data_IF_801634917691
#
_entry.id   IF_801634917691
#
_cell.length_a   1.000
_cell.length_b   1.000
_cell.length_c   1.000
_cell.angle_alpha   90.00
_cell.angle_beta   90.00
_cell.angle_gamma   90.00
#
_symmetry.space_group_name_H-M   'P 1'
#
loop_
_entity.id
_entity.type
_entity.pdbx_description
1 polymer ?
#
# COMPACT_ATOMS: atom_id res chain seq x y z
N UNK A 1 9.28 16.69 8.81
CA UNK A 1 8.25 16.16 8.24
C UNK A 1 8.38 14.87 7.84
N UNK A 2 9.35 14.05 6.80
CA UNK A 2 9.17 12.73 6.65
C UNK A 2 9.06 11.78 7.27
N UNK A 3 10.17 11.86 8.25
CA UNK A 3 10.43 10.85 9.51
C UNK A 3 8.85 11.09 10.69
N UNK A 4 8.88 12.28 10.33
CA UNK A 4 7.63 12.06 11.09
C UNK A 4 6.56 11.74 10.69
N UNK A 5 5.75 11.60 9.45
CA UNK A 5 5.12 10.91 8.75
C UNK A 5 5.33 9.38 8.79
N UNK A 6 6.63 8.84 8.48
CA UNK A 6 7.00 7.75 8.81
C UNK A 6 6.64 6.82 10.48
N UNK A 7 6.78 7.18 11.36
CA UNK A 7 6.46 7.45 12.74
C UNK A 7 5.29 7.09 12.91
N UNK A 8 4.53 7.88 12.49
CA UNK A 8 3.02 7.52 12.34
C UNK A 8 2.34 6.61 11.74
N UNK A 9 2.90 7.10 10.61
CA UNK A 9 1.97 5.69 9.88
C UNK A 9 3.28 4.08 10.21
N UNK A 10 4.21 4.25 10.84
CA UNK A 10 4.37 3.22 12.08
C UNK A 10 3.79 2.44 12.94
N UNK A 11 2.88 3.56 13.37
CA UNK A 11 2.20 3.91 14.97
C UNK A 11 0.94 3.20 14.51
N UNK A 12 0.25 3.74 13.36
CA UNK A 12 -1.15 3.34 12.49
C UNK A 12 -0.94 1.77 12.37
N UNK A 13 0.42 1.24 11.73
CA UNK A 13 0.27 0.04 11.92
C UNK A 13 0.11 -0.81 13.09
N UNK A 14 1.00 -0.18 13.82
CA UNK A 14 0.54 -0.99 15.57
C UNK A 14 -0.74 -1.31 15.87
N UNK A 15 -1.45 0.17 15.76
CA UNK A 15 -2.98 0.06 15.92
C UNK A 15 -4.03 -0.58 15.23
N UNK A 16 -3.46 -0.90 13.78
CA UNK A 16 -3.97 -1.11 12.66
C UNK A 16 -4.24 -3.02 13.01
N UNK A 17 -2.97 -3.66 13.50
CA UNK A 17 -2.80 -5.17 14.35
C UNK A 17 -3.54 -5.10 15.67
N UNK A 18 -3.02 -4.09 16.32
CA UNK A 18 -3.67 -4.57 17.58
C UNK A 18 -5.69 -4.04 17.48
N UNK A 19 -6.22 -3.43 16.60
CA UNK A 19 -7.57 -2.90 16.29
C UNK A 19 -8.08 -4.12 16.02
N UNK A 20 -7.87 -5.18 15.10
CA UNK A 20 -8.58 -6.06 14.50
C UNK A 20 -7.98 -7.55 14.47
N UNK A 21 -7.07 -7.09 15.49
CA UNK A 21 -6.56 -8.58 15.92
C UNK A 21 -5.79 -9.17 14.60
N UNK A 22 -4.93 -9.14 13.62
CA UNK A 22 -4.61 -9.55 12.54
C UNK A 22 -4.09 -10.78 12.75
N UNK A 23 -3.20 -10.83 13.50
CA UNK A 23 -2.53 -12.02 14.37
C UNK A 23 -3.25 -13.14 15.47
N UNK A 24 -3.58 -13.91 15.18
CA UNK A 24 -4.09 -14.78 16.58
C UNK A 24 -3.39 -14.84 18.11
N UNK A 25 -1.80 -14.38 17.45
CA UNK A 25 -1.15 -14.00 19.06
C UNK A 25 -0.64 -12.81 19.15
N UNK A 26 -0.91 -12.01 20.53
CA UNK A 26 0.24 -11.07 21.20
C UNK A 26 1.53 -10.86 20.48
N UNK A 27 1.55 -10.00 18.77
CA UNK A 27 2.69 -10.11 18.38
C UNK A 27 2.47 -8.59 17.59
N UNK A 28 3.80 -7.91 17.59
CA UNK A 28 4.43 -6.25 17.13
C UNK A 28 4.75 -6.93 15.56
N UNK A 29 4.59 -8.08 15.48
CA UNK A 29 5.29 -8.40 13.99
C UNK A 29 5.27 -7.71 12.83
N UNK A 30 3.60 -7.20 12.46
CA UNK A 30 2.95 -6.24 11.41
C UNK A 30 4.31 -4.98 11.40
N UNK A 31 3.96 -4.25 12.37
CA UNK A 31 5.24 -2.99 12.32
C UNK A 31 6.05 -3.27 12.14
N UNK A 32 6.79 -4.43 12.86
CA UNK A 32 8.36 -4.51 12.81
C UNK A 32 8.81 -4.90 11.23
N UNK A 33 8.15 -6.04 10.68
CA UNK A 33 7.62 -6.15 9.07
C UNK A 33 7.73 -4.51 8.13
N UNK A 34 6.87 -3.69 8.55
CA UNK A 34 6.83 -2.46 8.07
C UNK A 34 7.96 -1.57 8.19
N UNK A 35 8.45 -1.50 9.31
CA UNK A 35 10.08 -0.53 9.69
C UNK A 35 10.68 -1.26 8.96
N UNK A 36 11.12 -2.41 9.39
CA UNK A 36 12.38 -3.05 8.44
C UNK A 36 12.08 -2.92 7.02
N UNK A 37 10.82 -2.94 6.18
CA UNK A 37 11.02 -3.37 4.73
C UNK A 37 10.77 -1.19 4.09
N UNK A 38 10.70 -0.84 5.23
CA UNK A 38 10.52 0.59 4.66
C UNK A 38 11.97 1.21 4.82
N UNK A 39 12.82 0.55 6.13
CA UNK A 39 13.90 1.40 6.40
C UNK A 39 15.05 0.34 5.19
N UNK A 40 14.71 -0.84 5.12
CA UNK A 40 15.88 -1.50 3.86
C UNK A 40 15.31 -0.39 2.45
N UNK A 41 14.41 0.18 2.29
CA UNK A 41 14.46 1.13 0.71
C UNK A 41 14.32 2.16 1.26
N UNK A 42 15.73 2.91 1.36
CA UNK A 42 16.06 3.77 1.78
C UNK A 42 15.89 5.45 0.88
N UNK A 43 15.51 5.06 -0.61
CA UNK A 43 15.29 5.77 -1.15
C UNK A 43 13.70 6.04 -1.13
N UNK A 44 12.61 5.61 -0.25
CA UNK A 44 11.31 6.08 0.40
C UNK A 44 11.54 7.15 0.78
N UNK A 45 12.54 7.55 1.90
CA UNK A 45 12.92 8.68 2.56
C UNK A 45 12.98 9.97 1.61
N UNK A 46 13.36 10.19 0.35
CA UNK A 46 13.65 11.31 -0.37
C UNK A 46 13.08 12.51 -0.20
N UNK A 47 11.24 11.62 -0.82
CA UNK A 47 10.61 12.65 -1.06
C UNK A 47 9.31 12.33 0.20
N UNK A 48 8.91 13.53 0.50
CA UNK A 48 7.64 14.51 1.58
C UNK A 48 6.63 14.03 1.35
N UNK A 49 6.36 13.88 -0.27
CA UNK A 49 5.05 13.86 -0.97
C UNK A 49 4.40 12.34 -0.29
N UNK A 50 5.71 11.46 -0.45
CA UNK A 50 5.35 10.30 -0.36
C UNK A 50 5.20 9.21 0.98
N UNK A 51 5.90 10.46 1.68
CA UNK A 51 5.66 9.69 3.25
C UNK A 51 4.24 10.36 3.68
N UNK A 52 3.58 11.29 3.62
CA UNK A 52 2.21 11.76 3.13
C UNK A 52 1.23 10.97 3.30
N UNK A 53 1.75 10.25 1.68
CA UNK A 53 0.84 8.91 0.64
C UNK A 53 0.88 7.88 1.69
N UNK A 54 2.25 7.65 2.27
CA UNK A 54 1.90 6.12 3.37
C UNK A 54 1.07 6.29 4.76
N UNK A 55 1.01 7.51 5.03
CA UNK A 55 -0.26 7.84 6.23
C UNK A 55 -1.05 7.99 5.65
N UNK A 56 -1.88 8.30 4.40
CA UNK A 56 -3.20 8.46 4.21
C UNK A 56 -3.28 6.91 3.78
N UNK A 57 -2.55 6.06 2.92
CA UNK A 57 -3.03 4.53 2.50
C UNK A 57 -3.11 3.54 4.07
N UNK A 58 -2.53 4.16 5.26
CA UNK A 58 -2.41 2.75 6.26
C UNK A 58 -4.05 3.40 6.91
N UNK A 59 -4.00 5.35 7.34
CA UNK A 59 -5.39 5.44 7.57
C UNK A 59 -6.40 5.33 6.65
N UNK A 60 -6.11 5.11 5.59
CA UNK A 60 -7.72 4.72 4.57
C UNK A 60 -8.38 3.15 4.85
N UNK A 61 -6.95 2.26 5.28
CA UNK A 61 -6.94 0.92 5.09
C UNK A 61 -7.69 0.49 6.60
N UNK A 62 -6.90 1.38 7.68
CA UNK A 62 -7.38 1.10 9.47
C UNK A 62 -8.82 1.74 9.25
N UNK A 63 -9.59 2.63 8.56
CA UNK A 63 -11.09 3.20 8.25
C UNK A 63 -12.03 2.34 7.51
N UNK A 64 -11.24 1.63 6.69
CA UNK A 64 -11.97 1.17 5.67
C UNK A 64 -12.61 -0.50 6.44
N UNK A 65 -11.54 -1.07 7.20
CA UNK A 65 -11.73 -1.90 7.75
C UNK A 65 -12.53 -2.01 9.16
N UNK A 66 -13.14 -1.01 9.65
CA UNK A 66 -14.38 -0.59 10.38
C UNK A 66 -15.29 -0.44 9.35
N UNK A 67 -15.61 -0.97 8.14
CA UNK A 67 -16.65 -0.40 7.40
C UNK A 67 -17.09 -2.22 7.57
N UNK A 68 -16.62 -3.56 7.97
CA UNK A 68 -16.80 -4.91 7.56
C UNK A 68 -18.23 -5.34 7.73
N UNK A 69 -18.60 -5.92 7.02
CA UNK A 69 -20.10 -6.09 7.32
C UNK A 69 -21.36 -5.05 7.27
N UNK A 70 -20.75 -3.96 7.53
CA UNK A 70 -21.74 -2.70 8.02
C UNK A 70 -21.83 -1.75 6.90
N UNK A 71 -23.62 -2.27 6.31
CA UNK A 71 -23.70 -1.41 4.83
C UNK A 71 -24.59 -0.65 5.02
N UNK A 72 -24.07 -0.15 6.18
CA UNK A 72 -25.47 1.47 6.77
C UNK A 72 -23.64 2.51 7.33
N UNK A 73 -22.71 1.71 7.22
CA UNK A 73 -21.91 2.78 7.50
C UNK A 73 -20.81 3.42 6.82
N UNK A 74 -21.66 4.49 6.38
CA UNK A 74 -22.00 5.66 5.56
C UNK A 74 -20.21 6.72 6.13
N UNK A 75 -20.16 6.57 7.17
CA UNK A 75 -19.60 7.86 8.04
C UNK A 75 -18.07 7.07 8.33
N UNK A 76 -17.65 5.83 8.56
CA UNK A 76 -16.27 5.04 8.48
C UNK A 76 -15.81 4.97 6.91
N UNK A 77 -16.86 4.87 5.76
CA UNK A 77 -16.63 4.77 4.39
C UNK A 77 -16.34 6.51 4.11
N UNK A 78 -17.21 7.32 4.36
CA UNK A 78 -16.15 8.51 4.12
C UNK A 78 -14.91 8.32 4.71
N UNK A 79 -14.83 8.57 5.66
CA UNK A 79 -13.35 8.17 6.35
C UNK A 79 -12.59 7.72 6.05
N UNK A 80 -12.93 6.76 5.16
CA UNK A 80 -11.51 5.75 4.45
C UNK A 80 -10.86 6.86 3.48
N UNK A 81 -11.98 7.15 2.26
CA UNK A 81 -12.07 8.11 1.38
C UNK A 81 -11.44 9.04 1.27
N UNK A 82 -11.97 9.74 2.60
CA UNK A 82 -10.88 11.24 2.46
C UNK A 82 -9.64 11.17 2.59
N UNK A 83 -8.59 10.19 3.28
CA UNK A 83 -7.44 9.85 3.18
C UNK A 83 -7.06 9.74 1.51
N UNK A 84 -7.70 8.97 1.11
CA UNK A 84 -7.37 8.40 -0.48
C UNK A 84 -7.50 9.95 -1.64
N UNK A 85 -8.33 10.56 -0.93
CA UNK A 85 -8.41 12.02 -2.00
C UNK A 85 -7.04 13.10 -1.42
N UNK A 86 -6.69 13.00 -0.20
CA UNK A 86 -5.54 13.69 0.00
C UNK A 86 -4.42 13.60 -0.25
N UNK A 87 -4.38 11.55 -0.82
CA UNK A 87 -3.24 10.92 -0.99
C UNK A 87 -3.30 11.25 -2.97
N UNK A 88 -4.32 11.58 -2.92
CA UNK A 88 -4.37 12.04 -4.95
C UNK A 88 -4.15 13.15 -5.47
N UNK A 89 -4.43 14.52 -4.21
CA UNK A 89 -4.05 15.71 -4.43
C UNK A 89 -2.66 15.69 -4.68
N UNK A 90 -1.96 14.46 -3.98
CA UNK A 90 -0.05 14.40 -3.81
C UNK A 90 0.40 14.09 -5.21
N UNK A 91 -0.35 12.58 -5.75
CA UNK A 91 -0.12 11.52 -6.63
C UNK A 91 -1.29 11.40 -7.13
N UNK A 92 -1.86 11.87 -8.11
CA UNK A 92 -3.25 11.68 -8.87
C UNK A 92 -3.17 10.26 -9.16
N UNK A 93 -2.35 9.35 -9.12
CA UNK A 93 -2.54 8.02 -10.26
C UNK A 93 -2.91 7.11 -8.78
N UNK A 94 -3.10 7.85 -7.47
CA UNK A 94 -3.75 7.23 -6.26
C UNK A 94 -5.35 6.68 -6.79
N UNK A 95 -5.72 7.51 -7.28
CA UNK A 95 -7.28 7.39 -7.92
C UNK A 95 -7.31 5.78 -8.95
N UNK A 96 -6.76 5.20 -9.30
CA UNK A 96 -6.43 4.05 -9.60
C UNK A 96 -6.79 2.70 -8.66
N UNK A 97 -6.73 3.11 -7.54
CA UNK A 97 -6.73 1.79 -6.50
C UNK A 97 -8.42 2.57 -5.79
N UNK A 98 -8.94 3.63 -6.43
CA UNK A 98 -10.22 3.74 -5.84
C UNK A 98 -11.43 2.72 -6.07
N UNK A 99 -11.34 1.77 -7.83
CA UNK A 99 -12.15 1.07 -7.95
C UNK A 99 -11.83 -0.20 -7.34
N UNK A 100 -10.81 -0.36 -7.19
CA UNK A 100 -10.19 -1.65 -6.67
C UNK A 100 -10.71 -1.47 -5.09
N UNK A 101 -10.34 -0.31 -4.50
CA UNK A 101 -11.54 -0.01 -2.99
C UNK A 101 -13.24 -0.14 -2.73
N UNK A 102 -13.44 0.00 -3.86
CA UNK A 102 -15.16 -0.44 -4.18
C UNK A 102 -15.13 -2.00 -4.27
N UNK A 103 -14.28 -2.76 -5.39
CA UNK A 103 -14.41 -3.73 -5.53
C UNK A 103 -13.89 -5.06 -4.04
N UNK A 104 -13.49 -4.61 -3.19
CA UNK A 104 -12.54 -4.80 -2.07
C UNK A 104 -13.91 -4.95 -0.63
N UNK A 105 -14.39 -3.39 -0.77
CA UNK A 105 -15.44 -3.14 -0.19
C UNK A 105 -16.53 -4.16 -0.53
N UNK A 106 -17.09 -4.44 -1.66
CA UNK A 106 -17.90 -5.40 -1.99
C UNK A 106 -17.79 -6.84 -2.13
N UNK A 107 -16.62 -7.17 -2.50
CA UNK A 107 -16.35 -8.83 -2.27
C UNK A 107 -15.76 -9.62 -0.97
N UNK A 108 -14.62 -8.39 -0.09
CA UNK A 108 -14.09 -9.20 0.89
C UNK A 108 -14.80 -8.44 2.03
N UNK A 109 -15.11 -7.00 2.55
CA UNK A 109 -15.72 -6.28 3.25
C UNK A 109 -16.83 -6.42 3.54
N UNK A 110 -17.97 -6.73 2.13
CA UNK A 110 -19.69 -7.08 2.16
C UNK A 110 -20.20 -5.90 2.71
N UNK A 111 -19.46 -4.66 3.02
CA UNK A 111 -20.04 -3.12 3.56
C UNK A 111 -20.62 -2.61 2.38
N UNK A 112 -20.60 -2.70 1.07
CA UNK A 112 -20.68 -1.85 -0.21
C UNK A 112 -21.91 -1.50 -0.06
N UNK A 113 -22.97 -0.47 -0.10
CA UNK A 113 -24.14 -0.48 -0.28
C UNK A 113 -24.75 1.09 -1.51
N UNK A 114 -25.69 1.45 -1.86
CA UNK A 114 -25.43 2.78 -2.45
C UNK A 114 -25.26 3.76 -1.71
N UNK A 115 -25.25 3.76 -0.34
CA UNK A 115 -25.37 4.77 0.65
C UNK A 115 -23.55 4.88 0.85
N UNK A 116 -23.30 3.36 1.49
CA UNK A 116 -21.82 3.69 1.35
C UNK A 116 -21.22 3.96 -0.06
N UNK A 117 -21.24 3.74 -1.06
CA UNK A 117 -20.86 4.47 -2.44
C UNK A 117 -21.12 5.75 -2.94
N UNK A 118 -22.11 6.11 -2.47
CA UNK A 118 -21.84 7.67 -2.02
C UNK A 118 -21.58 8.52 -1.46
N UNK A 119 -20.95 8.06 0.02
CA UNK A 119 -20.22 8.65 1.14
C UNK A 119 -18.92 7.94 0.00
N UNK A 120 -18.40 6.99 -0.71
CA UNK A 120 -16.75 6.60 -0.81
C UNK A 120 -16.54 8.03 -2.01
N UNK A 121 -17.24 8.26 -2.83
CA UNK A 121 -16.91 9.47 -3.95
C UNK A 121 -17.19 10.71 -3.19
N UNK A 122 -18.04 11.09 -2.28
CA UNK A 122 -17.97 12.38 -1.51
C UNK A 122 -16.89 12.41 -0.69
N UNK A 123 -16.07 11.23 -0.27
CA UNK A 123 -14.85 11.24 0.42
C UNK A 123 -13.60 11.39 -0.41
N UNK A 124 -13.75 10.89 -1.43
CA UNK A 124 -12.51 11.43 -2.57
C UNK A 124 -12.85 13.00 -3.07
N UNK A 125 -14.24 13.54 -3.30
CA UNK A 125 -14.03 14.71 -3.70
C UNK A 125 -13.61 15.80 -3.11
N UNK A 126 -14.45 15.69 -1.54
CA UNK A 126 -13.98 16.82 -0.62
C UNK A 126 -12.61 17.48 -0.29
N UNK A 127 -11.25 16.67 -0.50
CA UNK A 127 -10.43 17.48 -0.31
C UNK A 127 -9.88 17.97 -1.83
N UNK A 128 -10.36 17.94 -2.63
CA UNK A 128 -10.54 18.44 -4.34
C UNK A 128 -11.33 19.56 -4.21
N UNK A 129 -12.16 20.18 -3.15
CA UNK A 129 -13.32 21.20 -3.05
C UNK A 129 -12.14 22.13 -2.65
N UNK A 130 -11.57 21.97 -1.44
CA UNK A 130 -10.77 22.44 -0.42
C UNK A 130 -9.41 23.03 -0.86
N UNK A 131 -9.17 22.40 -1.82
CA UNK A 131 -8.38 22.09 -3.03
C UNK A 131 -8.14 23.41 -4.19
N UNK A 132 -9.93 23.41 -4.96
CA UNK A 132 -9.82 23.96 -5.68
C UNK A 132 -10.74 25.61 -5.41
N UNK A 133 -10.94 25.81 -3.84
CA UNK A 133 -11.30 27.08 -3.59
C UNK A 133 -9.63 27.84 -3.45
N UNK A 134 -8.64 27.13 -3.10
CA UNK A 134 -7.36 27.48 -3.04
C UNK A 134 -7.25 27.98 -4.65
N UNK A 135 -6.83 27.49 -5.52
CA UNK A 135 -6.94 27.91 -6.86
C UNK A 135 -7.63 28.86 -7.79
N UNK A 136 -9.07 28.53 -7.30
CA UNK A 136 -9.99 29.79 -7.63
C UNK A 136 -9.59 31.18 -7.28
N UNK A 137 -9.43 31.43 -5.89
CA UNK A 137 -8.76 32.63 -5.08
C UNK A 137 -7.48 33.07 -5.86
N UNK A 138 -6.29 31.96 -5.84
CA UNK A 138 -5.25 32.72 -6.92
C UNK A 138 -5.49 32.59 -8.36
N UNK A 139 -6.64 32.59 -8.21
CA UNK A 139 -6.24 32.32 -10.36
C UNK A 139 -5.75 31.40 -10.93
N UNK A 140 -5.59 30.68 -10.71
CA UNK A 140 -4.26 29.19 -11.32
C UNK A 140 -5.46 28.33 -11.65
N UNK A 141 -5.63 28.20 -13.09
CA UNK A 141 -6.52 26.98 -13.72
C UNK A 141 -5.81 25.97 -14.29
N UNK A 142 -4.26 26.33 -14.42
CA UNK A 142 -3.77 25.33 -15.11
C UNK A 142 -3.00 24.19 -14.66
N UNK A 143 -2.49 24.92 -13.23
CA UNK A 143 -1.93 23.73 -12.21
C UNK A 143 -2.90 22.21 -11.76
N UNK A 144 -4.47 22.57 -11.71
CA UNK A 144 -5.78 21.70 -11.46
C UNK A 144 -5.66 20.75 -13.14
N UNK A 145 -5.51 21.59 -14.14
CA UNK A 145 -5.66 20.73 -15.20
C UNK A 145 -4.36 19.96 -15.80
N UNK A 146 -3.05 20.48 -15.13
CA UNK A 146 -2.02 19.38 -15.57
C UNK A 146 -2.00 18.52 -14.66
N UNK A 147 -2.67 18.38 -13.30
CA UNK A 147 -2.25 17.38 -12.39
C UNK A 147 -3.75 16.23 -13.07
N UNK A 148 -4.75 16.35 -13.47
CA UNK A 148 -5.70 15.67 -14.06
C UNK A 148 -5.29 14.98 -15.29
N UNK A 149 -4.36 15.98 -16.06
CA UNK A 149 -3.97 15.53 -17.34
C UNK A 149 -2.91 14.13 -17.10
N UNK A 150 -1.76 14.30 -15.92
CA UNK A 150 -1.34 13.42 -15.70
C UNK A 150 -1.77 11.96 -15.48
N UNK A 151 -3.40 12.02 -15.14
CA UNK A 151 -3.89 10.59 -15.01
C UNK A 151 -3.36 9.70 -16.98
N UNK A 152 -3.66 10.61 -17.59
CA UNK A 152 -3.65 10.33 -19.09
C UNK A 152 -2.01 9.76 -19.57
N UNK A 153 -1.32 10.51 -18.91
CA UNK A 153 0.20 9.94 -18.88
C UNK A 153 0.31 8.39 -18.47
N UNK A 154 0.49 8.33 -19.77
CA UNK A 154 0.99 6.40 -19.50
C UNK A 154 2.48 6.31 -20.07
N UNK A 155 3.63 5.64 -19.54
CA UNK A 155 4.76 5.97 -20.02
C UNK A 155 4.83 4.34 -20.42
N UNK A 156 5.41 3.97 -20.69
CA UNK A 156 6.00 2.97 -21.67
C UNK A 156 5.47 1.43 -20.71
N UNK A 157 4.69 0.79 -21.04
CA UNK A 157 3.94 -0.42 -20.30
C UNK A 157 5.33 -1.21 -20.48
N UNK A 158 5.66 -1.65 -19.28
CA UNK A 158 6.60 -2.45 -18.44
C UNK A 158 7.58 -1.92 -19.08
N UNK A 159 7.86 -0.39 -19.15
CA UNK A 159 9.19 0.23 -19.27
C UNK A 159 9.96 -0.66 -20.62
N UNK A 160 9.51 -0.62 -21.37
CA UNK A 160 10.04 -1.62 -22.74
C UNK A 160 10.82 -2.84 -22.45
N UNK A 161 10.49 -3.82 -21.50
CA UNK A 161 11.06 -4.94 -20.80
C UNK A 161 11.07 -6.13 -22.31
N UNK A 162 9.43 -6.56 -23.13
CA UNK A 162 8.98 -6.58 -23.82
C UNK A 162 9.35 -6.38 -24.80
N UNK A 163 10.04 -4.71 -25.02
CA UNK A 163 10.91 -4.73 -26.70
C UNK A 163 12.62 -4.91 -26.38
N UNK A 164 13.24 -4.49 -25.11
CA UNK A 164 14.41 -4.12 -25.00
C UNK A 164 14.95 -4.92 -23.64
N UNK A 165 13.91 -6.23 -23.54
CA UNK A 165 14.40 -7.23 -22.10
C UNK A 165 14.49 -6.21 -21.06
N UNK A 166 15.15 -6.89 -20.18
CA UNK A 166 15.52 -6.38 -18.83
C UNK A 166 16.62 -5.02 -18.40
N UNK A 167 17.67 -5.17 -19.58
CA UNK A 167 18.27 -4.21 -20.05
C UNK A 167 17.51 -2.47 -19.96
N UNK A 168 16.15 -2.69 -20.26
CA UNK A 168 15.27 -1.16 -20.76
C UNK A 168 15.36 -0.80 -19.51
N UNK A 169 14.78 -1.40 -18.22
CA UNK A 169 14.55 -0.92 -17.24
C UNK A 169 15.75 -0.56 -16.08
N UNK A 170 16.96 -0.74 -16.40
CA UNK A 170 18.32 0.12 -15.94
C UNK A 170 18.44 1.23 -15.50
N UNK A 171 17.79 2.11 -16.67
CA UNK A 171 18.25 3.39 -17.09
C UNK A 171 16.99 4.14 -16.51
N UNK A 172 15.65 3.45 -16.39
CA UNK A 172 14.51 3.98 -15.82
C UNK A 172 13.94 3.72 -14.30
N UNK A 173 14.41 2.75 -13.83
CA UNK A 173 14.18 2.44 -12.50
C UNK A 173 15.33 2.39 -11.24
N UNK A 174 16.77 2.01 -11.43
CA UNK A 174 17.59 1.85 -10.81
C UNK A 174 17.71 0.75 -10.28
N UNK A 175 19.12 0.33 -9.67
CA UNK A 175 19.22 -1.12 -9.28
C UNK A 175 18.85 -1.31 -8.15
N UNK A 176 18.63 -0.77 -7.35
CA UNK A 176 18.03 -0.33 -6.10
C UNK A 176 16.94 -0.72 -5.41
N UNK A 177 15.78 0.21 -6.32
CA UNK A 177 14.49 0.30 -6.43
C UNK A 177 14.33 -1.22 -7.10
N UNK A 178 14.36 -2.12 -8.25
CA UNK A 178 14.57 -3.31 -8.66
C UNK A 178 14.82 -4.37 -7.87
N UNK A 179 16.01 -4.16 -7.31
CA UNK A 179 16.26 -5.01 -5.88
C UNK A 179 15.11 -5.15 -4.79
N UNK A 180 14.57 -4.14 -4.26
CA UNK A 180 13.68 -4.13 -3.58
C UNK A 180 12.80 -3.89 -3.75
N UNK A 181 11.94 -4.24 -5.05
CA UNK A 181 11.21 -4.75 -5.72
C UNK A 181 10.67 -6.15 -5.70
N UNK A 182 11.93 -7.21 -6.29
CA UNK A 182 11.97 -8.09 -6.50
C UNK A 182 11.89 -8.90 -5.08
N UNK A 183 12.98 -8.28 -4.38
CA UNK A 183 12.90 -8.87 -2.83
C UNK A 183 11.08 -8.69 -1.86
N UNK A 184 10.73 -7.91 -1.97
CA UNK A 184 9.14 -7.65 -1.81
C UNK A 184 8.70 -8.05 -2.20
N UNK A 185 8.28 -8.75 -3.60
CA UNK A 185 7.78 -9.29 -4.05
C UNK A 185 7.78 -10.99 -3.87
N UNK A 186 8.90 -11.56 -3.35
CA UNK A 186 9.36 -12.62 -2.73
C UNK A 186 8.69 -13.08 -1.26
N UNK A 187 8.93 -11.78 -0.75
CA UNK A 187 8.27 -12.15 0.55
C UNK A 187 6.22 -11.59 0.45
N UNK A 188 6.15 -10.86 -0.32
CA UNK A 188 4.63 -11.29 -0.74
C UNK A 188 3.86 -12.56 -0.67
N UNK A 189 4.62 -13.02 -2.34
CA UNK A 189 4.49 -14.35 -2.53
C UNK A 189 4.59 -15.32 -1.47
N UNK A 190 5.45 -15.38 -0.67
CA UNK A 190 5.59 -16.02 0.75
C UNK A 190 4.63 -16.36 1.55
N UNK A 191 4.27 -15.20 1.81
CA UNK A 191 3.02 -14.46 2.70
C UNK A 191 1.66 -14.80 2.14
N UNK A 192 1.28 -14.86 0.92
CA UNK A 192 -0.07 -15.05 0.61
C UNK A 192 -0.05 -16.66 0.44
N UNK A 193 0.75 -17.53 0.17
CA UNK A 193 1.34 -18.66 -0.23
C UNK A 193 0.81 -19.38 1.13
N UNK A 194 1.35 -18.72 2.08
CA UNK A 194 1.41 -19.60 3.59
C UNK A 194 0.11 -18.86 3.82
N UNK A 195 -0.64 -17.93 4.11
CA UNK A 195 -1.80 -17.58 4.16
C UNK A 195 -2.75 -18.03 3.55
N UNK A 196 -2.85 -18.55 2.60
CA UNK A 196 -3.89 -19.18 1.04
C UNK A 196 -3.76 -21.11 2.07
N UNK A 197 -2.88 -21.30 2.49
CA UNK A 197 -3.07 -22.54 2.63
C UNK A 197 -3.17 -23.36 4.20
N UNK A 198 -3.34 -22.05 4.77
CA UNK A 198 -3.70 -22.00 6.53
C UNK A 198 -4.95 -20.94 6.40
N UNK A 199 -5.79 -20.31 5.86
CA UNK A 199 -6.84 -19.28 5.45
C UNK A 199 -7.60 -20.16 6.67
N UNK A 200 -8.10 -21.37 6.76
CA UNK A 200 -9.35 -21.95 7.27
C UNK A 200 -8.91 -22.05 9.30
N UNK A 201 -8.10 -21.55 9.69
CA UNK A 201 -7.39 -21.31 11.31
C UNK A 201 -7.84 -20.16 11.26
N UNK A 202 -7.60 -19.08 10.39
CA UNK A 202 -8.29 -17.88 10.84
C UNK A 202 -9.87 -17.62 11.60
N UNK A 203 -10.09 -16.76 12.08
CA UNK A 203 -11.47 -16.06 12.27
C UNK A 203 -11.75 -15.61 10.90
N UNK A 204 -13.17 -15.84 10.62
CA UNK A 204 -13.79 -15.00 9.22
C UNK A 204 -13.30 -13.97 9.27
N UNK A 205 -13.73 -13.15 10.06
CA UNK A 205 -13.36 -11.11 9.79
C UNK A 205 -11.99 -10.85 9.39
N UNK A 206 -10.82 -11.90 10.32
CA UNK A 206 -9.35 -11.61 9.53
C UNK A 206 -9.21 -12.46 8.71
N UNK A 207 -9.50 -13.46 7.80
CA UNK A 207 -9.58 -13.54 6.38
C UNK A 207 -9.81 -12.50 5.18
N UNK A 208 -11.25 -12.06 5.85
CA UNK A 208 -11.55 -11.20 4.74
C UNK A 208 -11.00 -9.82 4.46
N UNK A 209 -9.90 -9.19 5.99
CA UNK A 209 -8.66 -8.59 6.15
C UNK A 209 -7.40 -8.82 5.27
N UNK A 210 -7.23 -10.22 5.21
CA UNK A 210 -5.94 -10.97 4.70
C UNK A 210 -6.52 -10.75 3.24
N UNK A 211 -7.83 -10.96 3.02
CA UNK A 211 -8.06 -10.93 1.31
C UNK A 211 -7.81 -9.96 0.94
N UNK A 212 -8.22 -8.63 1.95
CA UNK A 212 -8.13 -6.71 1.31
C UNK A 212 -6.42 -6.87 0.88
N UNK A 213 -5.69 -7.21 2.16
CA UNK A 213 -4.24 -6.74 1.53
C UNK A 213 -3.59 -7.85 0.26
N UNK A 214 -4.18 -8.80 0.20
CA UNK A 214 -4.03 -9.44 -0.82
C UNK A 214 -4.29 -8.88 -2.06
N UNK A 215 -5.70 -8.33 -2.36
CA UNK A 215 -6.39 -7.74 -3.53
C UNK A 215 -5.22 -6.45 -3.91
N UNK A 216 -4.69 -5.80 -2.56
CA UNK A 216 -4.15 -4.18 -2.67
C UNK A 216 -2.60 -4.65 -3.31
N UNK A 217 -2.25 -6.04 -2.49
CA UNK A 217 -0.65 -6.14 -2.80
C UNK A 217 -0.58 -6.74 -4.06
N UNK A 218 -1.22 -7.64 -5.00
CA UNK A 218 -1.79 -7.84 -6.32
C UNK A 218 -1.27 -6.55 -7.02
N UNK A 219 -2.76 -5.60 -7.36
CA UNK A 219 -2.54 -4.57 -7.62
C UNK A 219 -1.21 -3.45 -7.55
N UNK A 220 -1.00 -3.62 -6.24
CA UNK A 220 0.19 -2.82 -6.24
C UNK A 220 1.22 -3.59 -7.44
N UNK A 221 1.65 -4.60 -7.42
CA UNK A 221 2.57 -5.24 -8.48
C UNK A 221 2.41 -5.73 -9.78
N UNK A 222 0.80 -5.00 -9.94
CA UNK A 222 0.58 -4.60 -11.56
C UNK A 222 0.52 -3.63 -11.66
N UNK A 223 0.02 -2.95 -10.93
CA UNK A 223 0.35 -0.96 -11.21
C UNK A 223 2.19 -0.61 -11.33
N UNK A 224 2.61 -1.29 -10.43
CA UNK A 224 4.57 -1.42 -10.59
C UNK A 224 5.00 -1.74 -12.09
N UNK A 225 4.50 -2.66 -12.54
CA UNK A 225 4.56 -3.10 -13.94
C UNK A 225 4.11 -2.84 -14.92
N UNK A 226 3.19 -2.31 -14.93
CA UNK A 226 2.18 -1.52 -16.12
C UNK A 226 2.89 0.26 -16.04
N UNK A 227 2.83 0.68 -14.85
CA UNK A 227 3.33 1.94 -14.94
C UNK A 227 5.11 2.25 -13.65
N UNK A 228 6.09 1.89 -14.61
CA UNK A 228 7.35 1.89 -13.74
C UNK A 228 7.37 3.47 -13.35
N UNK A 229 7.16 4.90 -14.18
CA UNK A 229 7.28 5.97 -13.92
C UNK A 229 7.09 6.34 -12.49
N UNK A 230 5.74 5.90 -11.85
CA UNK A 230 5.05 6.13 -10.20
C UNK A 230 5.58 4.99 -8.90
N UNK A 231 7.14 4.17 -9.05
CA UNK A 231 7.69 3.50 -8.62
C UNK A 231 7.20 3.76 -7.57
N UNK A 232 7.93 5.00 -6.68
CA UNK A 232 8.21 5.51 -5.50
C UNK A 232 6.33 5.45 -4.40
N UNK A 233 5.78 5.60 -5.24
CA UNK A 233 4.85 5.57 -4.65
C UNK A 233 4.07 4.82 -4.30
N UNK A 234 3.77 3.65 -5.57
CA UNK A 234 3.05 2.58 -5.59
C UNK A 234 4.06 1.35 -4.61
N UNK A 235 5.29 1.75 -4.60
CA UNK A 235 5.90 0.93 -3.99
C UNK A 235 5.45 0.79 -2.06
N UNK A 236 5.04 1.86 -1.91
CA UNK A 236 4.66 2.22 -0.53
C UNK A 236 3.34 1.52 -0.29
N UNK A 237 2.31 1.30 -1.64
CA UNK A 237 1.64 0.70 -1.27
C UNK A 237 1.86 -1.08 -0.73
N UNK A 238 3.02 -1.34 -1.77
CA UNK A 238 3.42 -2.30 -1.93
C UNK A 238 3.94 -3.23 -0.51
N UNK A 239 4.85 -2.17 0.02
CA UNK A 239 4.87 -2.69 0.99
C UNK A 239 4.55 -2.84 2.34
N UNK A 240 3.00 -1.69 2.95
CA UNK A 240 2.08 -1.30 3.60
C UNK A 240 1.28 -2.74 3.88
N UNK A 241 0.61 -2.96 2.44
CA UNK A 241 -0.29 -4.33 2.24
C UNK A 241 0.98 -5.91 2.58
N UNK A 242 2.17 -5.89 1.89
CA UNK A 242 2.96 -6.41 2.37
C UNK A 242 3.84 -7.37 3.60
N UNK A 243 3.76 -6.16 4.62
CA UNK A 243 4.21 -6.21 5.94
C UNK A 243 3.02 -7.34 6.94
N UNK A 244 2.10 -6.84 6.88
CA UNK A 244 0.84 -8.10 7.80
C UNK A 244 0.90 -9.78 6.85
N UNK A 245 1.29 -9.59 5.83
CA UNK A 245 1.45 -11.02 4.93
C UNK A 245 2.54 -11.65 5.53
N UNK A 246 4.20 -11.12 5.43
CA UNK A 246 4.87 -11.70 6.06
C UNK A 246 5.16 -11.78 7.71
N UNK A 247 4.12 -11.00 8.37
CA UNK A 247 4.52 -11.03 9.90
C UNK A 247 3.44 -12.30 10.23
N UNK A 248 2.05 -12.53 9.03
CA UNK A 248 1.47 -13.96 9.44
C UNK A 248 2.32 -14.67 9.54
N UNK A 249 3.11 -14.63 8.20
CA UNK A 249 4.16 -16.48 8.03
C UNK A 249 5.08 -16.51 8.93
N UNK A 250 5.44 -15.38 9.98
CA UNK A 250 6.13 -15.17 10.31
C UNK A 250 5.88 -15.66 12.22
N UNK A 251 4.89 -15.49 12.31
CA UNK A 251 4.03 -15.71 13.20
C UNK A 251 3.97 -17.05 13.67
N UNK A 252 3.19 -17.71 12.85
CA UNK A 252 2.28 -19.13 12.39
C UNK A 252 3.06 -20.19 12.27
N UNK A 253 4.75 -20.10 11.79
CA UNK A 253 5.43 -21.46 11.37
C UNK A 253 6.51 -21.12 12.77
N UNK A 254 6.39 -22.78 12.81
CA UNK A 254 7.33 -23.56 13.80
C UNK A 254 8.75 -24.41 13.70
N UNK A 255 8.62 -24.60 12.22
CA UNK A 255 9.14 -25.86 11.79
C UNK A 255 11.08 -25.30 11.44
N UNK A 256 11.98 -26.28 11.58
CA UNK A 256 13.52 -25.82 11.09
C UNK A 256 12.88 -24.90 9.68
N UNK A 257 12.59 -25.38 8.75
CA UNK A 257 12.40 -24.77 7.67
C UNK A 257 12.27 -23.31 7.68
N UNK A 258 10.98 -23.39 8.18
CA UNK A 258 10.82 -21.80 8.22
C UNK A 258 11.34 -20.71 9.71
N UNK A 259 12.32 -21.50 10.11
CA UNK A 259 13.28 -20.73 10.76
C UNK A 259 14.59 -20.47 9.87
N UNK A 260 14.94 -21.17 8.95
CA UNK A 260 15.59 -20.97 8.22
C UNK A 260 15.52 -19.69 7.67
N UNK A 261 14.10 -19.85 7.06
CA UNK A 261 13.31 -18.32 6.10
C UNK A 261 13.02 -17.62 6.42
N UNK A 262 13.12 -17.54 8.06
CA UNK A 262 13.06 -16.43 8.73
C UNK A 262 14.45 -15.87 8.62
N UNK A 263 15.50 -16.27 9.44
CA UNK A 263 17.25 -15.97 9.27
C UNK A 263 17.69 -15.44 7.94
N UNK A 264 16.90 -16.29 6.50
CA UNK A 264 17.34 -15.48 5.52
C UNK A 264 17.00 -14.06 5.27
N UNK A 265 15.37 -14.24 5.65
CA UNK A 265 14.93 -12.62 5.11
C UNK A 265 15.24 -11.80 6.23
N UNK A 266 15.67 -12.09 7.32
CA UNK A 266 16.36 -11.22 7.82
C UNK A 266 17.97 -10.54 7.29
N UNK A 267 18.83 -11.40 6.36
CA UNK A 267 20.16 -11.31 6.10
C UNK A 267 19.56 -10.32 4.64
N UNK A 268 18.39 -11.04 4.53
CA UNK A 268 18.05 -10.48 3.14
C UNK A 268 18.05 -8.67 3.47
N UNK A 269 17.06 -8.60 4.17
CA UNK A 269 16.80 -7.07 4.75
C UNK A 269 18.15 -6.53 5.14
N UNK A 270 19.07 -7.00 5.81
CA UNK A 270 20.03 -6.05 5.59
C UNK A 270 21.26 -5.95 4.67
N UNK A 271 21.25 -7.08 3.71
CA UNK A 271 21.75 -7.02 2.87
C UNK A 271 21.19 -5.72 1.80
N UNK A 272 19.73 -6.13 1.29
CA UNK A 272 19.23 -5.06 0.65
C UNK A 272 19.19 -3.53 1.71
N UNK A 273 19.32 -3.62 2.78
CA UNK A 273 19.68 -1.76 3.26
C UNK A 273 21.32 -1.38 3.08
N UNK A 274 21.93 -2.48 2.96
CA UNK A 274 23.69 -2.07 2.76
C UNK A 274 23.68 -1.60 1.50
N UNK A 275 22.82 -2.47 0.38
CA UNK A 275 22.90 -2.09 -1.22
C UNK A 275 22.29 -0.88 -1.07
N UNK A 276 20.97 -0.55 -0.98
CA UNK A 276 19.85 0.35 -1.44
C UNK A 276 21.49 1.95 -1.01
N UNK A 277 22.32 1.88 0.38
CA UNK A 277 22.69 2.63 0.98
C UNK A 277 24.12 2.87 0.00
N UNK A 278 25.01 2.50 -0.43
CA UNK A 278 26.23 2.20 -1.16
C UNK A 278 25.43 2.38 -2.70
N UNK A 279 24.75 2.15 -3.30
CA UNK A 279 24.25 2.60 -4.72
C UNK A 279 23.12 4.32 -4.83
#
# INVERSE_FOLDING_TARGET
MQFTCFVFSSYLMVELNTTFVLLRTYSRMVSCAFLAQTCAANFLFSDAAGGIVSLCIVAGLMSLFKTYQDRLSTGWTFYAFVPLGVASLLWVQALFFLPLSWIVMWLCLRSMSMRTFGASVFGVIVPYWFAGLYFVFTEDIATPLAHFESILEFGPIFGGVFNKGIEAIYPTIGLDRWLSLLFTVILATTGIVHYLRRKNEDKVNTRMYYDTFITFTIASVVYLLLQPQHFDMAYRMLVINTSPLIAHYITHTRTMVTNLSFIAMLCGIVALTVVNIII
#
